data_IF_053677179362
#
_entry.id   IF_053677179362
#
_cell.length_a   1.000
_cell.length_b   1.000
_cell.length_c   1.000
_cell.angle_alpha   90.00
_cell.angle_beta   90.00
_cell.angle_gamma   90.00
#
_symmetry.space_group_name_H-M   'P 1'
#
loop_
_entity.id
_entity.type
_entity.pdbx_description
1 polymer ?
#
# COMPACT_ATOMS: atom_id res chain seq x y z
N UNK A 1 -46.18 -0.18 -17.47
CA UNK A 1 -45.07 -0.26 -16.50
C UNK A 1 -43.97 0.98 -17.12
N UNK A 2 -43.70 2.13 -16.36
CA UNK A 2 -42.48 3.14 -17.08
C UNK A 2 -41.43 2.74 -15.90
N UNK A 3 -40.49 1.96 -16.24
CA UNK A 3 -39.40 1.76 -15.62
C UNK A 3 -38.58 2.84 -15.42
N UNK A 4 -38.01 3.18 -14.30
CA UNK A 4 -37.42 4.88 -14.23
C UNK A 4 -35.76 4.57 -13.99
N UNK A 5 -35.84 4.98 -15.77
CA UNK A 5 -34.31 5.38 -16.29
C UNK A 5 -33.41 5.78 -15.11
N UNK A 6 -33.93 6.41 -14.38
CA UNK A 6 -33.29 7.45 -13.39
C UNK A 6 -32.67 6.98 -12.13
N UNK A 7 -32.96 5.26 -12.15
CA UNK A 7 -33.15 4.39 -10.99
C UNK A 7 -31.74 4.02 -11.65
N UNK A 8 -31.86 3.55 -12.74
CA UNK A 8 -30.38 2.83 -12.82
C UNK A 8 -29.08 3.65 -13.77
N UNK A 9 -29.71 5.18 -13.59
CA UNK A 9 -28.54 6.03 -13.68
C UNK A 9 -27.70 6.66 -12.38
N UNK A 10 -28.33 6.49 -11.46
CA UNK A 10 -28.01 6.49 -10.00
C UNK A 10 -26.97 5.13 -9.37
N UNK A 11 -27.39 3.90 -10.14
CA UNK A 11 -27.05 3.03 -10.00
C UNK A 11 -25.62 2.68 -10.77
N UNK A 12 -25.72 3.55 -11.73
CA UNK A 12 -24.23 3.03 -13.01
C UNK A 12 -23.43 3.84 -12.05
N UNK A 13 -23.87 5.25 -11.88
CA UNK A 13 -23.11 6.44 -11.56
C UNK A 13 -22.01 5.45 -10.33
N UNK A 14 -22.91 4.71 -9.14
CA UNK A 14 -22.15 4.40 -8.04
C UNK A 14 -21.34 3.01 -8.02
N UNK A 15 -21.48 2.55 -9.56
CA UNK A 15 -20.53 1.74 -10.04
C UNK A 15 -18.97 1.82 -10.75
N UNK A 16 -19.20 3.42 -10.95
CA UNK A 16 -18.83 4.31 -11.85
C UNK A 16 -17.03 4.99 -11.22
N UNK A 17 -17.31 5.18 -9.77
CA UNK A 17 -16.32 5.17 -8.68
C UNK A 17 -15.89 4.05 -8.39
N UNK A 18 -14.26 4.41 -9.89
CA UNK A 18 -13.44 3.52 -9.71
C UNK A 18 -13.01 2.78 -8.45
N UNK A 19 -12.81 1.45 -8.23
CA UNK A 19 -13.04 0.50 -7.18
C UNK A 19 -11.19 0.58 -6.92
N UNK A 20 -11.02 1.67 -6.14
CA UNK A 20 -9.92 1.35 -5.24
C UNK A 20 -10.02 0.50 -4.37
N UNK A 21 -9.65 -0.66 -3.96
CA UNK A 21 -9.52 -1.93 -3.17
C UNK A 21 -8.68 -1.22 -2.24
N UNK A 22 -9.07 -0.70 -0.97
CA UNK A 22 -8.31 -0.54 0.16
C UNK A 22 -8.40 -1.56 1.06
N UNK A 23 -7.10 -1.58 1.64
CA UNK A 23 -6.74 -2.83 2.84
C UNK A 23 -6.21 -2.38 3.77
N UNK A 24 -6.38 -2.58 5.20
CA UNK A 24 -5.53 -2.81 6.04
C UNK A 24 -4.72 -3.53 6.25
N UNK A 25 -3.71 -3.70 6.39
CA UNK A 25 -2.67 -4.64 6.20
C UNK A 25 -1.36 -4.97 7.33
N UNK A 26 -0.29 -5.49 7.21
CA UNK A 26 0.69 -6.00 7.75
C UNK A 26 1.72 -6.09 7.02
N UNK A 27 2.72 -5.66 6.55
CA UNK A 27 3.61 -6.07 5.46
C UNK A 27 4.74 -7.05 6.37
N UNK A 28 5.23 -7.47 6.12
CA UNK A 28 6.01 -9.52 6.47
C UNK A 28 7.43 -9.76 5.54
N UNK A 29 8.11 -9.59 5.53
CA UNK A 29 9.25 -10.50 4.74
C UNK A 29 9.33 -11.99 4.76
N UNK A 30 8.90 -12.26 3.34
CA UNK A 30 9.35 -14.03 3.45
C UNK A 30 10.60 -14.31 3.81
N UNK A 31 11.89 -13.80 3.65
CA UNK A 31 12.79 -14.10 3.78
C UNK A 31 13.00 -14.16 5.39
N UNK A 32 12.01 -13.54 6.24
CA UNK A 32 12.39 -14.17 7.78
C UNK A 32 11.11 -13.85 8.13
N UNK A 33 9.85 -14.45 8.15
CA UNK A 33 8.73 -14.42 8.74
C UNK A 33 8.51 -14.24 9.86
N UNK A 34 9.16 -13.90 10.60
CA UNK A 34 9.12 -13.19 12.23
C UNK A 34 9.57 -11.57 11.84
N UNK A 35 9.25 -11.22 10.88
CA UNK A 35 10.06 -9.50 10.59
C UNK A 35 8.86 -9.28 9.66
N UNK A 36 8.61 -7.92 10.43
CA UNK A 36 7.52 -7.10 9.84
C UNK A 36 7.42 -5.56 9.66
N UNK A 37 6.78 -5.02 8.72
CA UNK A 37 7.32 -2.85 8.63
C UNK A 37 6.76 -2.84 9.56
N UNK A 38 7.81 -1.83 10.21
CA UNK A 38 7.41 -1.22 11.25
C UNK A 38 8.02 0.58 11.10
N UNK A 39 7.79 1.48 11.94
CA UNK A 39 8.13 2.92 12.06
C UNK A 39 8.90 2.67 13.31
N UNK A 40 10.49 3.17 12.93
CA UNK A 40 11.19 4.03 14.37
C UNK A 40 11.87 5.10 14.12
N UNK A 41 11.03 6.02 14.16
CA UNK A 41 10.95 7.50 14.54
C UNK A 41 10.65 7.96 12.98
N UNK A 42 10.92 7.79 11.62
CA UNK A 42 10.35 8.00 10.59
C UNK A 42 10.67 7.10 9.79
N UNK A 43 11.68 6.41 10.37
CA UNK A 43 12.27 4.97 8.92
C UNK A 43 11.04 3.92 9.20
N UNK A 44 11.40 3.45 7.89
CA UNK A 44 10.78 2.10 7.79
C UNK A 44 11.90 1.06 7.82
N UNK A 45 11.56 0.33 8.82
CA UNK A 45 12.05 -0.79 9.46
C UNK A 45 11.61 -2.38 9.37
N UNK A 46 12.60 -3.27 9.32
CA UNK A 46 11.73 -5.13 9.42
C UNK A 46 11.68 -4.75 11.26
N UNK A 47 11.03 -5.18 12.04
CA UNK A 47 11.42 -5.60 13.54
C UNK A 47 10.43 -6.53 13.59
N UNK A 48 10.90 -7.60 14.73
CA UNK A 48 9.54 -8.65 15.31
C UNK A 48 8.81 -8.09 15.79
N UNK A 49 7.58 -9.03 16.01
CA UNK A 49 6.37 -8.68 16.81
C UNK A 49 5.17 -8.20 15.67
N UNK A 50 4.15 -7.73 15.57
CA UNK A 50 2.68 -7.62 15.13
C UNK A 50 2.97 -7.19 14.23
N UNK A 51 4.23 -5.84 13.76
CA UNK A 51 4.39 -4.63 12.64
C UNK A 51 3.53 -4.13 12.66
N UNK A 52 3.66 -2.67 12.44
CA UNK A 52 2.56 -1.72 12.23
C UNK A 52 1.32 -2.01 10.80
N UNK A 53 0.33 -0.92 11.19
CA UNK A 53 -0.61 -1.44 10.33
C UNK A 53 -0.65 -0.32 9.31
N UNK A 54 -0.49 -0.70 7.76
CA UNK A 54 -0.88 0.03 6.74
C UNK A 54 -1.77 0.16 5.40
N UNK A 55 -2.53 1.01 5.61
CA UNK A 55 -3.35 1.38 4.75
C UNK A 55 -3.20 1.50 3.32
N UNK A 56 -3.16 0.48 2.09
CA UNK A 56 -2.67 -0.16 0.91
C UNK A 56 -3.88 0.68 -0.21
N UNK A 57 -3.42 0.87 -0.95
CA UNK A 57 -4.41 1.45 -2.20
C UNK A 57 -4.01 1.45 -3.34
N UNK A 58 -4.76 1.13 -4.03
CA UNK A 58 -3.70 0.53 -5.13
C UNK A 58 -5.13 1.22 -6.76
N UNK A 59 -4.19 2.39 -7.41
CA UNK A 59 -5.40 2.49 -9.04
C UNK A 59 -5.18 1.34 -10.06
N UNK A 60 -6.19 1.47 -10.68
CA UNK A 60 -6.27 1.12 -12.37
C UNK A 60 -4.76 0.99 -12.78
N UNK A 61 -4.31 2.20 -13.01
CA UNK A 61 -2.32 1.82 -13.43
C UNK A 61 -1.79 0.91 -12.85
N UNK A 62 -2.22 0.46 -11.57
CA UNK A 62 -1.36 -0.58 -10.79
C UNK A 62 -0.43 0.28 -9.99
N UNK A 63 -0.74 1.73 -9.53
CA UNK A 63 0.49 2.15 -8.73
C UNK A 63 -0.45 1.80 -6.99
N UNK A 64 0.24 1.61 -6.65
CA UNK A 64 0.33 1.74 -4.95
C UNK A 64 0.58 2.26 -4.17
N UNK A 65 0.21 2.72 -3.09
CA UNK A 65 0.39 3.66 -1.98
C UNK A 65 0.38 2.68 -0.81
N UNK A 66 1.25 3.26 0.21
CA UNK A 66 1.23 2.63 1.62
C UNK A 66 1.18 4.02 2.80
N UNK A 67 -0.11 4.04 3.09
CA UNK A 67 -0.60 5.07 4.30
C UNK A 67 -0.16 4.40 5.70
N UNK A 68 -0.13 5.48 6.99
CA UNK A 68 -0.54 5.28 7.92
C UNK A 68 -2.08 5.20 8.04
N UNK A 69 -2.86 4.31 9.10
CA UNK A 69 -4.03 4.22 9.23
C UNK A 69 -4.88 5.12 9.12
N UNK A 70 -4.44 6.09 9.70
CA UNK A 70 -4.86 8.04 9.50
C UNK A 70 -5.10 8.46 8.38
N UNK A 71 -4.13 8.00 7.48
CA UNK A 71 -3.61 8.54 5.74
C UNK A 71 -2.71 9.65 5.51
N UNK A 72 -2.02 10.45 6.80
CA UNK A 72 -1.62 11.90 7.13
C UNK A 72 -0.04 11.37 6.87
N UNK A 73 0.15 10.52 6.56
CA UNK A 73 1.70 10.26 6.68
C UNK A 73 1.73 8.56 5.27
N UNK A 74 2.60 8.94 4.43
CA UNK A 74 2.70 7.69 3.51
C UNK A 74 4.52 7.09 3.77
N UNK A 75 4.41 5.96 2.92
CA UNK A 75 5.76 5.45 2.51
C UNK A 75 6.57 6.56 1.74
N UNK A 76 7.54 6.76 2.02
CA UNK A 76 8.65 7.30 0.95
C UNK A 76 10.01 6.98 0.57
N UNK A 77 10.11 7.29 -0.64
CA UNK A 77 11.29 6.57 -1.10
C UNK A 77 12.03 8.12 -1.30
N UNK A 78 13.11 8.11 -0.81
CA UNK A 78 14.00 9.05 -0.81
C UNK A 78 15.39 9.02 -1.66
N UNK A 79 15.54 8.36 -2.49
CA UNK A 79 16.52 8.15 -3.73
C UNK A 79 17.16 6.83 -3.33
N UNK A 80 18.35 6.34 -3.84
CA UNK A 80 19.07 5.61 -4.45
C UNK A 80 20.10 5.60 -2.82
N UNK A 81 20.35 4.43 -2.02
CA UNK A 81 21.23 4.33 -1.03
C UNK A 81 20.85 5.35 0.18
N UNK A 82 19.11 5.94 -0.23
CA UNK A 82 18.76 6.32 1.22
C UNK A 82 18.19 5.99 2.02
N UNK A 83 17.33 5.96 2.71
CA UNK A 83 16.57 5.14 3.95
C UNK A 83 15.15 5.35 3.58
N UNK A 84 14.06 3.97 3.19
CA UNK A 84 12.78 4.45 3.14
C UNK A 84 12.35 5.60 4.31
N UNK A 85 11.31 6.34 4.14
CA UNK A 85 10.49 6.83 5.54
C UNK A 85 9.27 7.05 5.50
N UNK A 86 8.75 7.66 6.58
CA UNK A 86 7.31 8.21 6.44
C UNK A 86 7.24 9.31 6.88
N UNK A 87 6.72 10.33 5.55
CA UNK A 87 6.44 11.54 5.19
C UNK A 87 5.35 11.76 4.93
N UNK A 88 5.04 13.31 5.32
CA UNK A 88 3.48 13.56 5.28
C UNK A 88 2.83 13.50 4.05
N UNK A 89 1.59 13.36 3.82
CA UNK A 89 0.55 13.73 2.64
C UNK A 89 -0.13 15.41 2.14
N UNK A 90 0.22 15.89 2.92
CA UNK A 90 -0.33 17.22 3.57
C UNK A 90 -0.66 17.81 2.14
N UNK A 91 0.76 17.57 1.19
CA UNK A 91 0.21 18.23 -0.04
C UNK A 91 0.05 17.05 -1.64
N UNK A 92 -0.62 16.21 -1.19
CA UNK A 92 -0.97 15.33 -1.62
C UNK A 92 0.11 14.10 -1.75
N UNK A 93 -0.40 12.89 -2.45
CA UNK A 93 0.61 11.93 -2.54
C UNK A 93 1.58 12.32 -3.89
N UNK A 94 3.27 11.92 -3.86
CA UNK A 94 4.22 12.22 -4.66
C UNK A 94 4.47 10.78 -5.65
N UNK A 95 4.71 11.16 -6.67
CA UNK A 95 5.87 10.08 -7.13
C UNK A 95 6.69 9.06 -6.43
N UNK A 96 7.59 10.01 -5.10
CA UNK A 96 8.38 9.24 -4.26
C UNK A 96 7.59 8.29 -3.38
N UNK A 97 6.11 8.09 -3.66
CA UNK A 97 5.51 7.69 -2.50
C UNK A 97 4.61 6.75 -3.57
N UNK A 98 4.89 6.98 -4.50
CA UNK A 98 3.91 5.83 -5.43
C UNK A 98 4.91 4.62 -5.58
N UNK A 99 4.35 3.28 -5.47
CA UNK A 99 5.03 2.28 -5.88
C UNK A 99 4.70 1.11 -6.78
N UNK A 100 5.33 0.28 -7.57
CA UNK A 100 4.80 -0.33 -8.40
C UNK A 100 4.84 -1.77 -7.77
N UNK A 101 4.16 -2.27 -8.09
CA UNK A 101 3.80 -4.05 -7.38
C UNK A 101 4.34 -5.25 -8.91
N UNK A 102 4.87 -5.83 -8.86
CA UNK A 102 4.53 -6.79 -9.58
C UNK A 102 3.94 -7.96 -10.11
N UNK A 103 2.05 -7.32 -9.44
CA UNK A 103 0.93 -7.54 -10.17
C UNK A 103 -0.10 -6.76 -8.83
N UNK A 104 -1.06 -6.95 -9.49
CA UNK A 104 -2.44 -6.12 -8.65
C UNK A 104 -2.02 -6.80 -7.65
N UNK A 105 -2.76 -5.90 -6.49
CA UNK A 105 -2.37 -6.04 -4.77
C UNK A 105 -3.43 -6.97 -4.54
N UNK A 106 -2.33 -8.20 -4.00
CA UNK A 106 -3.43 -9.52 -3.30
C UNK A 106 -3.04 -9.74 -1.77
N UNK A 107 -3.53 -9.76 -0.80
CA UNK A 107 -3.00 -10.08 0.44
C UNK A 107 -2.66 -11.79 0.37
N UNK A 108 -3.09 -12.23 -0.54
CA UNK A 108 -3.20 -13.64 -1.22
C UNK A 108 -1.88 -14.28 -1.36
N UNK A 109 -1.20 -13.39 -1.82
CA UNK A 109 0.44 -13.55 -2.27
C UNK A 109 1.14 -13.14 -2.27
N UNK A 110 2.44 -13.46 -1.91
CA UNK A 110 3.89 -12.70 -2.05
C UNK A 110 3.70 -11.61 -3.15
N UNK A 111 4.14 -9.83 -2.62
CA UNK A 111 4.54 -9.21 -3.85
C UNK A 111 5.87 -8.70 -3.88
N UNK A 112 6.39 -8.39 -4.71
CA UNK A 112 7.62 -6.93 -4.97
C UNK A 112 7.24 -5.93 -4.88
N UNK A 113 7.93 -4.64 -4.28
CA UNK A 113 7.79 -3.02 -3.47
C UNK A 113 8.72 -2.66 -5.02
N UNK A 114 8.38 -2.00 -5.89
CA UNK A 114 9.18 -1.26 -6.34
C UNK A 114 9.04 0.39 -6.27
N UNK A 115 9.52 1.35 -6.22
CA UNK A 115 9.57 2.87 -6.56
C UNK A 115 9.30 2.83 -7.91
N UNK A 116 8.33 3.83 -8.84
CA UNK A 116 7.71 3.76 -9.61
C UNK A 116 8.93 4.29 -10.82
N UNK A 117 9.87 5.59 -9.92
CA UNK A 117 10.81 5.92 -10.67
C UNK A 117 12.33 5.05 -10.96
N UNK A 118 12.19 3.97 -10.39
CA UNK A 118 13.20 2.92 -10.04
C UNK A 118 13.23 1.56 -10.12
N UNK A 119 13.40 1.55 -11.71
CA UNK A 119 12.92 0.04 -12.07
C UNK A 119 13.85 -1.32 -11.75
N UNK A 120 15.35 -1.04 -11.42
CA UNK A 120 15.87 -1.97 -10.56
C UNK A 120 16.25 -2.26 -9.13
N UNK A 121 15.36 -1.26 -8.32
CA UNK A 121 15.39 -1.25 -6.71
C UNK A 121 14.12 -1.93 -6.28
N UNK A 122 14.75 -2.46 -5.49
CA UNK A 122 13.36 -2.96 -4.71
C UNK A 122 13.08 -2.91 -3.27
N UNK A 123 12.00 -2.64 -2.49
CA UNK A 123 12.23 -2.27 -0.85
C UNK A 123 12.28 -3.46 -0.52
N UNK A 124 13.50 -3.32 -0.11
CA UNK A 124 14.72 -4.68 1.19
C UNK A 124 13.60 -4.75 2.04
N UNK A 125 13.48 -6.35 2.50
CA UNK A 125 12.86 -6.71 3.83
C UNK A 125 13.96 -6.74 4.53
N UNK A 126 14.90 -5.30 5.24
CA UNK A 126 15.82 -5.55 5.91
C UNK A 126 15.75 -3.56 6.03
N UNK A 127 16.26 -3.52 7.67
CA UNK A 127 16.40 -2.10 8.04
C UNK A 127 17.47 -1.15 7.33
N UNK A 128 17.18 -0.60 5.89
CA UNK A 128 18.34 0.33 4.89
C UNK A 128 17.49 0.69 3.70
N UNK A 129 18.43 1.31 2.94
CA UNK A 129 18.05 1.84 1.58
C UNK A 129 17.15 0.16 0.21
N UNK A 130 16.48 0.49 -0.36
CA UNK A 130 16.09 -0.11 -1.42
C UNK A 130 17.40 -1.07 -1.89
N UNK A 131 17.44 -2.00 -2.38
CA UNK A 131 18.16 -2.90 -3.11
C UNK A 131 18.19 -3.62 -4.04
N UNK A 132 19.04 -3.78 -5.16
CA UNK A 132 18.88 -4.42 -6.26
C UNK A 132 18.33 -5.88 -5.99
N UNK A 133 18.38 -6.62 -4.70
CA UNK A 133 18.15 -7.93 -4.95
C UNK A 133 16.39 -7.83 -4.58
N UNK A 134 15.73 -8.62 -5.54
CA UNK A 134 14.45 -9.03 -5.25
C UNK A 134 14.22 -9.67 -4.21
N UNK A 135 12.98 -8.89 -3.51
CA UNK A 135 12.33 -9.59 -2.19
C UNK A 135 11.17 -9.54 -2.35
N UNK A 136 10.57 -10.52 -1.89
CA UNK A 136 9.16 -11.12 -1.92
C UNK A 136 8.70 -10.48 -0.33
N UNK A 137 7.56 -10.03 0.39
CA UNK A 137 6.47 -9.31 0.91
C UNK A 137 5.51 -10.28 0.89
N UNK A 138 5.10 -10.75 1.90
CA UNK A 138 3.49 -10.63 2.17
C UNK A 138 2.64 -10.04 2.93
N UNK A 139 1.54 -9.35 2.39
CA UNK A 139 0.49 -8.08 3.34
C UNK A 139 0.21 -9.36 3.58
N UNK A 140 -0.23 -9.04 4.83
CA UNK A 140 -1.49 -9.85 6.20
C UNK A 140 -2.61 -9.12 6.12
N UNK A 141 -3.52 -9.30 5.51
CA UNK A 141 -5.31 -8.67 5.70
C UNK A 141 -5.54 -8.80 7.26
N UNK A 142 -5.59 -7.40 7.54
CA UNK A 142 -6.25 -7.29 8.56
C UNK A 142 -7.98 -7.43 8.88
N UNK A 143 -8.36 -6.12 7.52
CA UNK A 143 -9.59 -5.46 7.50
C UNK A 143 -9.25 -4.99 6.18
N UNK A 144 -11.04 -4.92 5.22
CA UNK A 144 -11.28 -4.49 3.92
C UNK A 144 -11.85 -3.50 3.94
N UNK A 145 -11.95 -2.46 3.15
CA UNK A 145 -12.24 -1.39 3.40
C UNK A 145 -13.89 -1.16 3.52
N UNK A 146 -14.60 -2.45 3.03
CA UNK A 146 -16.11 -2.40 3.50
C UNK A 146 -15.90 -2.54 4.49
N UNK A 147 -15.14 -2.90 5.33
CA UNK A 147 -15.53 -3.14 7.01
C UNK A 147 -15.48 -2.02 8.10
N UNK A 148 -14.91 -1.12 7.32
CA UNK A 148 -14.68 0.58 7.76
C UNK A 148 -15.96 1.27 7.60
N UNK A 149 -17.03 1.06 6.67
CA UNK A 149 -18.35 1.84 6.60
C UNK A 149 -19.21 1.64 8.13
N UNK A 150 -19.67 2.43 8.99
CA UNK A 150 -20.72 2.28 9.82
C UNK A 150 -21.96 2.01 9.18
N UNK A 151 -22.39 0.56 9.53
CA UNK A 151 -24.42 0.09 9.67
C UNK A 151 -24.86 0.86 9.75
N UNK A 152 -25.56 2.14 8.68
CA UNK A 152 -26.32 2.89 8.80
C UNK A 152 -27.93 1.93 9.27
#
# INVERSE_FOLDING_TARGET
>A
MKFNYSFLLFLATLFAVGSSEDYLVRIRSEQNRNLYWAVDRDWIILNPGSGDLWFVSSDDDGVTTFTTYDGDRAVTYNGRDKWITLNDTSQGVRDSQYFKLDRKFSYKFPISIQPIGERTLFVDGKPGPVSTTHQWLTAELVKQKWDFLPVS
#
